data_IF_410955746532
#
_entry.id   IF_410955746532
#
_cell.length_a   1.000
_cell.length_b   1.000
_cell.length_c   1.000
_cell.angle_alpha   90.00
_cell.angle_beta   90.00
_cell.angle_gamma   90.00
#
_symmetry.space_group_name_H-M   'P 1'
#
loop_
_entity.id
_entity.type
_entity.pdbx_description
1 polymer ?
#
# COMPACT_ATOMS: atom_id res chain seq x y z
N UNK A 1 57.17 -22.55 50.25
CA UNK A 1 57.17 -23.23 51.56
C UNK A 1 56.71 -24.84 51.73
N UNK A 2 56.62 -25.15 52.80
CA UNK A 2 57.83 -26.03 53.08
C UNK A 2 57.15 -27.55 53.79
N UNK A 3 57.87 -28.21 54.60
CA UNK A 3 56.81 -28.98 55.25
C UNK A 3 55.95 -30.31 54.52
N UNK A 4 55.86 -31.30 55.15
CA UNK A 4 56.28 -32.02 56.49
C UNK A 4 56.28 -33.52 56.31
N UNK A 5 56.69 -34.27 57.30
CA UNK A 5 56.19 -35.66 58.09
C UNK A 5 56.45 -36.66 57.27
N UNK A 6 56.53 -37.75 57.85
CA UNK A 6 57.19 -38.56 58.97
C UNK A 6 57.52 -39.82 58.83
N UNK A 7 58.27 -40.40 59.96
CA UNK A 7 58.23 -41.57 60.53
C UNK A 7 57.88 -43.25 60.25
N UNK A 8 59.09 -44.02 60.19
CA UNK A 8 59.28 -44.82 61.50
C UNK A 8 58.75 -46.28 61.25
N UNK A 9 59.17 -47.33 61.97
CA UNK A 9 60.93 -47.21 62.80
C UNK A 9 60.71 -49.23 63.11
N UNK A 10 62.11 -49.58 63.73
CA UNK A 10 61.79 -50.88 64.10
C UNK A 10 62.07 -51.76 63.33
N UNK A 11 63.33 -52.68 63.54
CA UNK A 11 64.16 -53.10 65.14
C UNK A 11 65.40 -53.64 64.60
N UNK A 12 66.63 -54.34 65.58
CA UNK A 12 66.50 -54.20 66.88
C UNK A 12 68.43 -53.52 67.08
N UNK A 13 68.10 -53.54 68.24
CA UNK A 13 69.37 -52.98 69.44
C UNK A 13 70.31 -54.46 69.88
N UNK A 14 71.25 -53.97 70.35
CA UNK A 14 71.72 -54.14 71.79
C UNK A 14 73.10 -53.71 71.68
N UNK A 15 73.75 -53.21 73.38
CA UNK A 15 74.27 -52.44 73.97
C UNK A 15 76.02 -52.42 74.08
N UNK A 16 76.78 -50.87 74.27
CA UNK A 16 77.85 -50.39 74.85
C UNK A 16 77.74 -50.70 76.12
N UNK A 17 79.09 -50.78 77.32
CA UNK A 17 80.43 -50.30 76.79
C UNK A 17 80.85 -51.04 77.80
N UNK A 18 82.97 -50.45 78.31
CA UNK A 18 83.80 -50.89 79.59
C UNK A 18 84.62 -51.21 79.36
N UNK A 19 85.65 -50.90 79.05
CA UNK A 19 87.06 -51.55 79.88
C UNK A 19 87.29 -51.76 81.35
N UNK A 20 88.27 -52.01 82.30
CA UNK A 20 89.09 -53.58 81.74
C UNK A 20 88.86 -53.98 83.28
N UNK A 21 89.70 -55.40 83.77
CA UNK A 21 90.90 -54.82 84.65
C UNK A 21 92.16 -55.54 85.09
N UNK A 22 93.15 -54.54 85.77
CA UNK A 22 94.31 -55.75 86.04
C UNK A 22 94.99 -56.84 86.70
N UNK A 23 95.97 -57.35 87.07
CA UNK A 23 96.40 -58.35 88.13
C UNK A 23 96.99 -59.87 87.72
N UNK A 24 98.27 -59.85 87.52
CA UNK A 24 99.13 -59.93 88.35
C UNK A 24 99.16 -61.15 89.23
N UNK A 25 100.48 -61.78 89.53
CA UNK A 25 101.10 -62.57 90.77
C UNK A 25 101.07 -63.85 90.22
N UNK A 26 102.59 -64.25 90.64
CA UNK A 26 103.39 -65.67 90.83
C UNK A 26 102.08 -66.65 91.86
N UNK A 27 102.76 -68.21 92.20
CA UNK A 27 103.87 -68.44 92.89
C UNK A 27 104.60 -69.79 93.04
N UNK A 28 105.73 -69.84 93.44
CA UNK A 28 106.44 -71.39 94.29
C UNK A 28 106.16 -72.50 93.96
N UNK A 29 107.61 -73.38 93.56
CA UNK A 29 108.04 -73.83 93.88
C UNK A 29 107.67 -75.32 95.06
N UNK A 30 107.68 -76.50 95.34
CA UNK A 30 107.69 -77.42 96.30
C UNK A 30 108.98 -78.29 95.95
N UNK A 31 109.64 -78.79 97.00
CA UNK A 31 110.67 -78.86 97.46
C UNK A 31 110.51 -80.56 97.69
N UNK A 32 111.85 -81.23 97.00
CA UNK A 32 112.12 -82.49 97.78
C UNK A 32 113.64 -82.98 97.17
N UNK A 33 114.47 -83.79 97.66
CA UNK A 33 115.72 -84.51 97.83
C UNK A 33 115.73 -85.50 96.98
N UNK A 34 117.13 -85.67 96.80
CA UNK A 34 118.09 -86.67 97.23
C UNK A 34 119.20 -86.59 96.91
N UNK A 35 119.87 -87.20 98.20
CA UNK A 35 121.48 -87.02 98.65
C UNK A 35 122.04 -87.97 97.97
N UNK A 36 123.13 -88.12 97.49
CA UNK A 36 124.21 -88.42 97.54
C UNK A 36 124.09 -90.06 96.80
N UNK A 37 124.80 -89.97 95.82
CA UNK A 37 125.83 -91.46 95.58
C UNK A 37 127.07 -90.91 94.41
N UNK A 38 128.44 -90.84 94.59
CA UNK A 38 129.58 -90.26 94.02
C UNK A 38 130.24 -91.41 92.58
N UNK A 39 131.17 -91.13 91.85
CA UNK A 39 130.68 -90.99 90.42
C UNK A 39 131.41 -91.74 89.70
N UNK A 40 131.56 -91.67 88.33
CA UNK A 40 132.44 -90.76 87.42
C UNK A 40 132.66 -89.58 86.70
N UNK A 41 133.52 -88.78 86.90
CA UNK A 41 133.56 -87.91 86.19
C UNK A 41 132.79 -87.16 84.41
N UNK A 42 132.19 -86.50 84.41
CA UNK A 42 131.32 -85.67 83.64
C UNK A 42 131.45 -84.53 83.53
N UNK A 43 131.56 -83.30 82.80
CA UNK A 43 131.63 -81.76 83.45
C UNK A 43 130.63 -81.06 83.40
N UNK A 44 130.46 -80.12 84.90
CA UNK A 44 129.42 -79.37 84.59
C UNK A 44 129.00 -78.46 83.62
N UNK A 45 129.77 -78.06 82.35
CA UNK A 45 129.43 -77.23 81.23
C UNK A 45 128.42 -78.08 80.83
N UNK A 46 127.63 -79.11 80.80
CA UNK A 46 127.13 -80.37 79.54
C UNK A 46 125.41 -80.20 80.46
N UNK A 47 125.64 -79.88 81.59
CA UNK A 47 124.30 -79.89 82.33
C UNK A 47 123.58 -78.58 82.41
N UNK A 48 124.07 -77.30 82.69
CA UNK A 48 123.81 -75.85 82.20
C UNK A 48 122.95 -75.74 80.56
N UNK A 49 123.96 -76.35 80.00
CA UNK A 49 123.22 -76.02 78.44
C UNK A 49 122.62 -76.87 78.24
N UNK A 50 122.26 -78.04 79.13
CA UNK A 50 120.92 -79.03 78.53
C UNK A 50 120.14 -78.29 79.08
N UNK A 51 119.93 -77.92 80.17
CA UNK A 51 118.91 -76.92 81.15
C UNK A 51 118.43 -76.02 80.15
N UNK A 52 119.17 -74.63 79.81
CA UNK A 52 119.09 -73.77 78.93
C UNK A 52 118.30 -73.97 77.34
N UNK A 53 119.07 -75.36 76.69
CA UNK A 53 118.16 -75.58 75.29
C UNK A 53 116.85 -76.39 75.59
N UNK A 54 116.63 -76.72 77.16
CA UNK A 54 115.09 -77.25 77.76
C UNK A 54 114.34 -76.47 77.58
N UNK A 55 114.57 -74.91 78.44
CA UNK A 55 113.99 -73.67 78.71
C UNK A 55 113.77 -73.11 77.15
N UNK A 56 114.81 -73.06 76.19
CA UNK A 56 114.50 -72.63 74.80
C UNK A 56 113.40 -73.23 74.29
N UNK A 57 113.59 -74.77 74.22
CA UNK A 57 112.64 -75.69 73.32
C UNK A 57 111.11 -75.20 73.83
N UNK A 58 111.17 -75.15 75.39
CA UNK A 58 109.76 -75.33 75.53
C UNK A 58 109.28 -73.68 75.29
N UNK A 59 109.78 -72.48 75.55
CA UNK A 59 109.91 -71.46 74.93
C UNK A 59 109.15 -71.06 73.56
N UNK A 60 110.25 -72.05 72.70
CA UNK A 60 109.60 -72.25 71.57
C UNK A 60 108.48 -73.12 71.59
N UNK A 61 107.78 -73.68 72.03
CA UNK A 61 106.93 -74.57 71.34
C UNK A 61 105.84 -73.92 72.06
N UNK A 62 105.60 -72.62 72.85
CA UNK A 62 104.57 -71.80 73.30
C UNK A 62 104.53 -70.91 72.29
N UNK A 63 105.65 -70.32 71.99
CA UNK A 63 105.50 -69.38 70.67
C UNK A 63 104.75 -70.01 69.87
N UNK A 64 105.02 -71.55 69.29
CA UNK A 64 104.96 -72.28 68.34
C UNK A 64 102.98 -72.18 67.96
N UNK A 65 102.89 -72.23 69.58
CA UNK A 65 101.74 -72.50 69.78
C UNK A 65 100.58 -71.61 69.74
N UNK A 66 101.12 -70.39 70.17
CA UNK A 66 100.29 -68.88 70.39
C UNK A 66 100.37 -68.85 68.70
N UNK A 67 101.39 -68.39 67.81
CA UNK A 67 101.49 -68.59 66.23
C UNK A 67 100.54 -69.18 65.79
N UNK A 68 100.71 -70.60 66.20
CA UNK A 68 99.61 -71.48 65.46
C UNK A 68 97.67 -71.08 66.08
N UNK A 69 97.85 -70.45 67.00
CA UNK A 69 96.39 -70.19 67.58
C UNK A 69 96.49 -68.77 66.70
N UNK A 70 96.72 -68.18 66.67
CA UNK A 70 96.89 -66.49 65.48
C UNK A 70 96.76 -66.80 64.09
N UNK A 71 97.27 -67.73 63.73
CA UNK A 71 97.07 -68.35 62.18
C UNK A 71 95.74 -69.12 62.25
N UNK A 72 95.30 -69.11 62.89
CA UNK A 72 94.06 -70.30 63.12
C UNK A 72 93.10 -68.90 62.82
N UNK A 73 93.57 -68.18 63.89
CA UNK A 73 92.07 -67.09 63.75
C UNK A 73 92.42 -66.17 63.03
N UNK A 74 93.22 -65.78 62.03
CA UNK A 74 94.11 -65.31 60.82
C UNK A 74 92.98 -66.09 59.73
N UNK A 75 93.26 -67.01 59.41
CA UNK A 75 92.52 -68.35 58.60
C UNK A 75 91.15 -67.83 58.49
N UNK A 76 90.61 -68.04 60.18
CA UNK A 76 89.40 -68.10 60.21
C UNK A 76 88.66 -66.69 59.96
N UNK A 77 89.18 -65.65 60.11
CA UNK A 77 89.02 -64.24 59.72
C UNK A 77 89.14 -64.04 58.17
N UNK A 78 90.01 -64.48 57.61
CA UNK A 78 89.99 -64.81 56.29
C UNK A 78 89.27 -65.53 55.27
N UNK A 79 88.78 -67.09 55.84
CA UNK A 79 87.27 -67.70 55.50
C UNK A 79 86.17 -66.33 55.38
N UNK A 80 85.99 -65.81 56.76
CA UNK A 80 85.05 -65.33 56.47
C UNK A 80 84.89 -63.71 55.87
N UNK A 81 85.97 -63.28 56.06
CA UNK A 81 85.83 -61.94 54.42
C UNK A 81 86.03 -62.72 53.16
N UNK A 82 86.07 -63.49 52.77
CA UNK A 82 85.93 -64.48 51.47
C UNK A 82 84.44 -65.31 51.38
N UNK A 83 83.85 -65.44 52.43
CA UNK A 83 82.42 -65.97 52.45
C UNK A 83 81.26 -64.31 52.15
N UNK A 84 81.86 -63.20 52.86
CA UNK A 84 81.10 -61.92 53.08
C UNK A 84 81.36 -61.48 51.67
N UNK A 85 82.33 -61.79 50.81
CA UNK A 85 82.67 -61.33 49.83
C UNK A 85 81.87 -61.91 48.30
N UNK A 86 81.49 -63.39 48.37
CA UNK A 86 80.92 -64.07 48.08
C UNK A 86 79.24 -63.64 48.06
N UNK A 87 79.06 -63.82 49.77
CA UNK A 87 77.49 -62.62 49.64
C UNK A 87 77.14 -61.52 48.60
N UNK A 88 78.50 -61.13 49.21
CA UNK A 88 77.57 -59.50 48.95
C UNK A 88 77.86 -59.01 47.33
N UNK A 89 78.85 -60.25 46.80
CA UNK A 89 78.58 -60.45 44.93
C UNK A 89 77.26 -61.01 44.52
N UNK A 90 76.91 -62.32 45.00
CA UNK A 90 75.99 -62.68 45.10
C UNK A 90 74.58 -61.60 44.95
N UNK A 91 74.13 -60.95 45.89
CA UNK A 91 73.84 -59.66 46.61
C UNK A 91 73.86 -59.01 45.38
N UNK A 92 74.95 -58.03 44.85
CA UNK A 92 74.95 -57.50 43.78
C UNK A 92 73.94 -57.59 42.65
N UNK A 93 74.63 -59.14 42.46
CA UNK A 93 74.06 -60.02 41.23
C UNK A 93 72.14 -59.92 41.15
N UNK A 94 71.92 -60.58 42.40
CA UNK A 94 69.99 -60.42 42.69
C UNK A 94 69.75 -58.97 42.73
N UNK A 95 69.87 -57.87 43.18
CA UNK A 95 70.20 -56.37 43.10
C UNK A 95 69.97 -56.27 41.22
N UNK A 96 70.79 -56.01 40.84
CA UNK A 96 71.10 -56.05 39.68
C UNK A 96 69.85 -56.40 38.28
N UNK A 97 69.85 -58.17 38.65
CA UNK A 97 68.83 -58.32 38.51
C UNK A 97 67.44 -58.12 38.83
N UNK A 98 67.13 -58.13 39.82
CA UNK A 98 65.56 -57.14 40.27
C UNK A 98 65.52 -56.07 39.59
N UNK A 99 66.50 -54.94 39.62
CA UNK A 99 66.32 -53.83 39.17
C UNK A 99 65.93 -54.05 37.39
N UNK A 100 66.79 -54.79 36.96
CA UNK A 100 66.73 -54.80 35.29
C UNK A 100 65.11 -55.45 35.44
N UNK A 101 64.84 -56.36 35.70
CA UNK A 101 63.44 -57.19 35.91
C UNK A 101 62.24 -55.73 36.13
N UNK A 102 62.42 -55.12 37.26
CA UNK A 102 61.83 -53.93 37.37
C UNK A 102 61.89 -53.16 35.98
N UNK A 103 62.70 -52.49 35.43
CA UNK A 103 62.31 -51.76 34.46
C UNK A 103 61.98 -52.53 33.05
N UNK A 104 62.33 -53.65 32.92
CA UNK A 104 61.43 -54.47 32.13
C UNK A 104 59.95 -54.42 32.31
N UNK A 105 59.20 -54.30 33.67
CA UNK A 105 57.77 -55.11 33.80
C UNK A 105 57.77 -53.54 33.24
N UNK A 106 58.32 -52.09 33.62
CA UNK A 106 58.06 -50.77 33.39
C UNK A 106 57.71 -50.50 32.10
N UNK A 107 58.87 -50.83 31.18
CA UNK A 107 58.57 -50.70 29.74
C UNK A 107 57.75 -51.25 29.48
N UNK A 108 57.26 -52.70 29.41
CA UNK A 108 56.05 -53.56 29.10
C UNK A 108 55.00 -52.83 29.48
N UNK A 109 54.64 -52.55 30.40
CA UNK A 109 53.42 -51.55 31.17
C UNK A 109 53.29 -50.49 30.20
N UNK A 110 54.23 -49.46 29.99
CA UNK A 110 54.11 -48.11 29.16
C UNK A 110 53.97 -48.63 27.50
N UNK A 111 54.78 -49.86 27.48
CA UNK A 111 53.73 -50.12 25.90
C UNK A 111 52.62 -50.45 25.93
N UNK A 112 52.31 -51.52 26.86
CA UNK A 112 50.98 -51.70 26.58
C UNK A 112 49.94 -50.64 27.29
N UNK A 113 50.42 -49.63 27.92
CA UNK A 113 49.40 -48.11 27.98
C UNK A 113 49.36 -47.47 26.87
N UNK A 114 50.07 -47.12 26.07
CA UNK A 114 50.71 -46.45 24.71
C UNK A 114 49.60 -47.18 23.99
N UNK A 115 49.87 -48.64 23.71
CA UNK A 115 48.71 -49.18 22.25
C UNK A 115 47.30 -48.57 22.80
N UNK A 116 46.91 -48.76 24.54
CA UNK A 116 45.59 -48.45 24.33
C UNK A 116 45.30 -47.18 24.64
N UNK A 117 46.05 -46.38 24.76
CA UNK A 117 45.86 -45.22 24.57
C UNK A 117 46.00 -44.30 23.11
N UNK A 118 46.53 -45.62 21.75
CA UNK A 118 45.92 -45.01 20.81
C UNK A 118 45.28 -45.54 20.23
N UNK A 119 44.41 -46.85 20.93
CA UNK A 119 43.06 -47.49 20.23
C UNK A 119 41.83 -46.71 20.98
N UNK A 120 41.96 -46.11 22.22
CA UNK A 120 40.90 -45.08 22.54
C UNK A 120 41.48 -43.58 22.03
N UNK A 121 42.04 -43.58 21.38
CA UNK A 121 42.47 -41.96 20.32
C UNK A 121 41.74 -42.60 19.14
N UNK A 122 41.65 -43.33 18.51
CA UNK A 122 41.04 -44.33 17.43
C UNK A 122 39.55 -43.90 17.20
N UNK A 123 39.21 -44.51 18.45
CA UNK A 123 37.80 -44.57 18.71
C UNK A 123 36.95 -42.91 18.73
N UNK A 124 37.96 -42.53 19.69
CA UNK A 124 37.30 -41.17 19.96
C UNK A 124 37.22 -40.28 18.54
N UNK A 125 38.06 -40.60 17.83
CA UNK A 125 37.98 -39.83 16.43
C UNK A 125 36.85 -40.35 15.65
N UNK A 126 36.81 -41.95 15.36
CA UNK A 126 35.72 -42.31 14.82
C UNK A 126 34.27 -41.92 15.75
N UNK A 127 33.82 -41.75 16.83
CA UNK A 127 33.07 -41.28 17.76
C UNK A 127 32.59 -40.04 17.36
N UNK A 128 33.52 -38.91 17.14
CA UNK A 128 33.15 -37.45 16.43
C UNK A 128 32.70 -37.63 14.98
N UNK A 129 33.19 -38.35 14.16
CA UNK A 129 33.01 -38.42 13.24
C UNK A 129 31.02 -38.95 12.74
N UNK A 130 31.43 -40.49 13.52
CA UNK A 130 29.85 -40.50 13.82
C UNK A 130 28.76 -39.51 13.95
N UNK A 131 28.80 -38.93 15.44
CA UNK A 131 28.27 -37.84 16.03
C UNK A 131 27.78 -36.81 14.92
N UNK A 132 29.09 -36.25 13.92
CA UNK A 132 29.12 -35.64 13.13
C UNK A 132 28.27 -35.88 12.39
N UNK A 133 27.74 -37.05 11.79
CA UNK A 133 27.15 -37.55 10.69
C UNK A 133 25.66 -38.05 10.61
N UNK A 134 25.34 -37.93 12.32
CA UNK A 134 24.19 -38.37 12.86
C UNK A 134 23.30 -36.58 12.79
N UNK A 135 24.39 -35.65 13.37
CA UNK A 135 24.21 -34.35 12.97
C UNK A 135 23.10 -33.82 11.74
N UNK A 136 24.41 -34.42 10.83
CA UNK A 136 24.24 -33.73 9.21
C UNK A 136 22.58 -34.69 8.55
N UNK A 137 22.56 -35.83 9.33
CA UNK A 137 21.06 -36.63 9.06
C UNK A 137 20.28 -36.23 9.55
N UNK A 138 20.43 -35.73 11.00
CA UNK A 138 18.98 -35.09 11.82
C UNK A 138 18.83 -33.70 11.21
N UNK A 139 19.74 -32.66 10.63
CA UNK A 139 19.16 -32.01 9.98
C UNK A 139 18.64 -31.84 8.54
N UNK A 140 19.06 -33.08 7.42
CA UNK A 140 18.58 -33.63 6.26
C UNK A 140 17.16 -34.07 6.46
N UNK A 141 16.74 -34.83 7.82
CA UNK A 141 15.61 -35.31 8.21
C UNK A 141 14.53 -34.25 8.35
N UNK A 142 15.09 -33.04 9.25
CA UNK A 142 14.31 -31.99 9.56
C UNK A 142 14.20 -31.25 8.33
N UNK A 143 14.76 -30.92 6.76
CA UNK A 143 14.74 -30.69 5.72
C UNK A 143 13.21 -31.46 4.69
N UNK A 144 13.61 -33.04 4.67
CA UNK A 144 12.91 -33.87 4.18
C UNK A 144 11.31 -33.74 5.15
N UNK A 145 11.30 -33.53 6.23
CA UNK A 145 9.98 -32.83 6.91
C UNK A 145 9.41 -31.90 6.36
N UNK A 146 10.07 -30.67 6.25
CA UNK A 146 9.75 -29.67 6.11
C UNK A 146 8.77 -29.48 4.23
N UNK A 147 9.66 -30.68 2.85
CA UNK A 147 9.35 -30.84 2.19
C UNK A 147 8.26 -31.96 1.73
N UNK A 148 7.85 -32.82 2.71
CA UNK A 148 6.87 -33.78 3.30
C UNK A 148 5.52 -32.73 3.69
N UNK A 149 5.36 -32.04 3.73
CA UNK A 149 4.84 -30.95 4.93
C UNK A 149 4.39 -30.09 4.01
N UNK A 150 5.24 -29.55 2.81
CA UNK A 150 4.88 -28.28 1.78
C UNK A 150 3.98 -29.35 0.91
N UNK A 151 4.42 -30.98 0.48
CA UNK A 151 3.85 -31.45 -0.51
C UNK A 151 2.64 -31.80 -0.03
N UNK A 152 2.22 -32.43 1.31
CA UNK A 152 1.08 -32.27 1.61
C UNK A 152 0.01 -31.44 1.68
N UNK A 153 0.42 -29.54 2.02
CA UNK A 153 -0.17 -29.05 1.60
C UNK A 153 -1.16 -28.75 0.34
N UNK A 154 0.25 -28.62 -0.52
CA UNK A 154 -0.02 -28.22 -2.31
C UNK A 154 -1.09 -29.86 -2.77
N UNK A 155 -0.75 -30.41 -2.30
CA UNK A 155 -2.30 -32.33 -2.64
C UNK A 155 -3.03 -31.42 -2.48
N UNK A 156 -4.67 -31.79 -3.61
CA UNK A 156 -5.84 -31.78 -3.56
C UNK A 156 -6.30 -32.11 -2.13
N UNK A 157 -7.29 -31.18 -1.49
CA UNK A 157 -8.30 -31.36 -0.55
C UNK A 157 -8.80 -32.94 -0.75
N UNK A 158 -9.51 -33.18 -1.33
CA UNK A 158 -9.75 -34.61 -1.22
C UNK A 158 -8.92 -35.73 -0.84
N UNK A 159 -7.91 -35.47 -1.55
CA UNK A 159 -6.55 -36.29 -1.28
C UNK A 159 -6.40 -36.17 -0.01
N UNK A 160 -6.26 -35.10 0.63
CA UNK A 160 -6.03 -34.97 2.23
C UNK A 160 -6.69 -35.35 2.78
N UNK A 161 -7.97 -35.47 2.77
CA UNK A 161 -8.86 -35.57 3.91
C UNK A 161 -8.61 -37.52 3.61
N UNK A 162 -9.17 -37.55 2.46
CA UNK A 162 -8.72 -39.38 2.66
C UNK A 162 -7.35 -39.68 3.48
N UNK A 163 -6.48 -38.98 2.83
CA UNK A 163 -5.05 -39.58 4.12
C UNK A 163 -5.81 -39.07 5.20
N UNK A 164 -6.43 -38.17 5.79
CA UNK A 164 -6.58 -37.92 7.23
C UNK A 164 -7.48 -38.86 7.91
N UNK A 165 -8.18 -39.40 6.74
CA UNK A 165 -9.34 -40.71 6.90
C UNK A 165 -8.59 -41.70 7.33
N UNK A 166 -7.81 -42.18 6.24
CA UNK A 166 -6.77 -43.57 6.70
C UNK A 166 -6.16 -43.66 7.68
N UNK A 167 -5.77 -42.73 8.33
CA UNK A 167 -4.53 -42.18 9.09
C UNK A 167 -5.49 -42.55 10.62
N UNK A 168 -6.74 -41.73 11.01
CA UNK A 168 -7.76 -42.46 12.05
C UNK A 168 -8.31 -43.60 11.80
N UNK A 169 -8.07 -44.51 10.69
CA UNK A 169 -8.98 -46.04 10.45
C UNK A 169 -7.88 -46.45 11.30
N UNK A 170 -6.56 -46.43 10.91
CA UNK A 170 -5.40 -47.18 11.36
C UNK A 170 -4.96 -46.92 12.79
N UNK A 171 -5.02 -45.95 13.26
CA UNK A 171 -5.07 -45.10 14.83
C UNK A 171 -5.85 -45.94 15.56
N UNK A 172 -7.24 -46.33 15.05
CA UNK A 172 -8.48 -46.75 15.51
C UNK A 172 -8.33 -48.29 15.73
N UNK A 173 -7.67 -48.98 14.63
CA UNK A 173 -7.50 -50.52 14.42
C UNK A 173 -6.17 -50.62 15.56
N UNK A 174 -5.01 -49.84 15.67
CA UNK A 174 -4.17 -50.45 16.65
C UNK A 174 -4.37 -50.36 18.12
N UNK A 175 -5.65 -49.37 18.72
CA UNK A 175 -5.91 -49.48 19.67
C UNK A 175 -6.59 -50.50 20.03
N UNK A 176 -7.40 -51.38 19.39
CA UNK A 176 -8.16 -52.59 18.95
C UNK A 176 -7.21 -54.05 19.21
N UNK A 177 -5.88 -53.60 19.29
CA UNK A 177 -5.02 -54.81 19.25
C UNK A 177 -4.91 -55.16 20.50
N UNK A 178 -4.92 -54.76 21.10
CA UNK A 178 -4.28 -54.46 22.87
C UNK A 178 -5.30 -54.52 24.09
N UNK A 179 -5.95 -55.93 23.55
CA UNK A 179 -7.03 -56.56 24.59
C UNK A 179 -6.24 -57.71 24.82
N UNK A 180 -5.75 -57.96 26.10
CA UNK A 180 -5.05 -59.70 26.17
C UNK A 180 -6.54 -60.73 26.27
N UNK A 181 -6.54 -61.74 25.56
CA UNK A 181 -7.28 -62.79 25.53
C UNK A 181 -7.00 -63.50 26.89
N UNK A 182 -7.50 -63.35 27.91
CA UNK A 182 -7.57 -63.96 29.11
C UNK A 182 -8.24 -65.76 29.23
N UNK A 183 -7.18 -66.00 29.31
CA UNK A 183 -7.64 -68.11 29.27
C UNK A 183 -7.33 -68.38 30.16
N UNK A 184 -8.01 -68.68 31.41
CA UNK A 184 -7.62 -69.58 32.55
C UNK A 184 -7.39 -71.24 32.48
N UNK A 185 -6.73 -71.66 32.57
CA UNK A 185 -7.38 -73.14 33.31
C UNK A 185 -5.53 -73.38 33.97
N UNK A 186 -5.77 -73.61 34.99
CA UNK A 186 -5.09 -74.60 36.03
C UNK A 186 -4.32 -75.42 35.39
N UNK A 187 -2.90 -75.88 36.08
CA UNK A 187 -2.50 -76.41 36.98
C UNK A 187 -0.49 -77.12 37.38
N UNK A 188 -0.09 -76.91 37.97
CA UNK A 188 0.42 -77.56 39.02
C UNK A 188 2.00 -77.71 39.02
N UNK A 189 2.54 -77.26 40.57
CA UNK A 189 3.65 -77.44 40.60
C UNK A 189 5.23 -76.80 39.95
N UNK A 190 6.35 -76.15 40.54
CA UNK A 190 6.98 -76.31 42.10
C UNK A 190 8.06 -75.19 42.00
N UNK A 191 8.16 -74.31 43.07
CA UNK A 191 9.47 -73.13 43.03
C UNK A 191 10.74 -73.62 43.24
N UNK A 192 11.36 -73.20 42.70
CA UNK A 192 12.55 -73.09 43.40
C UNK A 192 13.42 -72.13 43.04
N UNK A 193 13.52 -71.12 44.43
CA UNK A 193 14.51 -70.07 44.36
C UNK A 193 16.01 -70.08 43.49
N UNK A 194 16.32 -69.07 42.88
CA UNK A 194 17.68 -67.98 42.77
C UNK A 194 17.67 -66.44 42.55
N UNK A 195 18.05 -66.30 43.96
CA UNK A 195 18.12 -64.93 43.44
C UNK A 195 19.04 -64.21 42.78
N UNK A 196 19.43 -63.23 42.19
CA UNK A 196 20.67 -62.09 41.62
C UNK A 196 20.23 -61.20 40.51
N UNK A 197 20.49 -60.12 40.94
CA UNK A 197 20.75 -59.00 39.53
C UNK A 197 19.84 -59.02 38.32
N UNK A 198 19.00 -58.62 38.26
CA UNK A 198 18.79 -58.10 37.13
C UNK A 198 17.39 -56.78 37.53
N UNK A 199 17.66 -56.01 38.38
CA UNK A 199 16.80 -54.54 39.33
C UNK A 199 18.01 -53.38 38.45
N UNK A 200 18.56 -52.86 37.24
CA UNK A 200 19.35 -52.36 36.85
C UNK A 200 19.42 -51.83 35.54
N UNK A 201 18.53 -53.41 34.78
CA UNK A 201 18.72 -52.85 33.34
C UNK A 201 17.15 -52.13 32.54
N UNK A 202 15.95 -51.99 33.43
CA UNK A 202 14.90 -52.00 33.65
C UNK A 202 14.27 -50.09 33.03
N UNK A 203 15.86 -49.23 33.15
CA UNK A 203 15.53 -47.84 32.83
C UNK A 203 16.27 -46.83 32.11
N UNK A 204 16.98 -48.42 30.98
CA UNK A 204 17.31 -47.87 30.06
C UNK A 204 17.13 -48.58 28.26
N UNK A 205 15.57 -49.24 28.73
CA UNK A 205 14.73 -49.80 27.35
C UNK A 205 13.86 -48.92 26.94
N UNK A 206 13.73 -47.57 27.82
CA UNK A 206 12.74 -46.45 27.28
C UNK A 206 13.29 -45.78 25.89
N UNK A 207 14.41 -45.85 25.31
CA UNK A 207 14.66 -45.17 24.59
C UNK A 207 14.96 -45.92 22.80
N UNK A 208 14.49 -47.62 22.99
CA UNK A 208 14.37 -48.16 21.93
C UNK A 208 12.98 -48.12 21.13
N UNK A 209 13.27 -46.75 20.67
CA UNK A 209 12.14 -46.82 19.92
C UNK A 209 12.76 -46.63 18.17
N UNK A 210 13.54 -47.46 18.03
CA UNK A 210 14.17 -48.02 16.75
C UNK A 210 14.53 -49.36 16.30
N UNK A 211 13.21 -50.30 16.24
CA UNK A 211 13.57 -51.48 15.67
C UNK A 211 11.36 -51.71 15.39
N UNK A 212 10.97 -50.62 15.07
CA UNK A 212 9.50 -50.68 14.02
C UNK A 212 9.92 -51.28 12.62
N UNK A 213 9.71 -52.31 12.30
CA UNK A 213 9.93 -53.23 10.79
C UNK A 213 8.28 -52.94 10.17
N UNK A 214 7.92 -51.42 10.40
CA UNK A 214 6.98 -50.95 9.25
C UNK A 214 7.29 -49.88 8.94
N UNK A 215 8.34 -49.87 8.10
CA UNK A 215 8.36 -48.57 7.38
C UNK A 215 7.34 -48.09 6.20
N UNK A 216 6.22 -48.12 6.56
CA UNK A 216 5.32 -48.07 5.83
C UNK A 216 5.83 -46.57 4.39
N UNK A 217 6.14 -46.55 3.47
CA UNK A 217 6.36 -45.82 2.37
C UNK A 217 5.67 -44.66 2.43
N UNK A 218 6.10 -43.58 2.41
CA UNK A 218 5.22 -42.79 2.75
C UNK A 218 4.43 -42.35 1.39
N UNK A 219 3.06 -42.22 1.52
CA UNK A 219 2.04 -42.03 0.19
C UNK A 219 2.25 -40.67 -0.33
N UNK A 220 2.89 -40.62 -1.18
CA UNK A 220 2.77 -38.84 -1.72
C UNK A 220 1.84 -38.74 -2.99
N UNK A 221 1.11 -37.54 -3.05
CA UNK A 221 -0.02 -37.27 -4.30
C UNK A 221 1.20 -37.56 -5.45
N UNK A 222 2.12 -36.43 -5.78
CA UNK A 222 2.96 -36.40 -6.16
C UNK A 222 4.17 -37.49 -6.49
N UNK A 223 4.51 -38.19 -7.77
CA UNK A 223 5.19 -39.13 -8.13
C UNK A 223 6.26 -38.56 -8.87
N UNK A 224 5.92 -37.19 -10.06
CA UNK A 224 6.87 -37.00 -10.47
C UNK A 224 7.23 -35.34 -10.11
N UNK A 225 8.77 -35.17 -9.93
CA UNK A 225 8.83 -33.70 -9.75
C UNK A 225 8.23 -32.56 -10.36
N UNK A 226 8.32 -33.04 -12.06
CA UNK A 226 7.39 -32.24 -12.80
C UNK A 226 6.20 -32.04 -12.34
N UNK A 227 5.38 -32.63 -12.06
CA UNK A 227 3.75 -32.42 -11.55
C UNK A 227 3.80 -31.03 -10.80
N UNK A 228 4.65 -30.84 -10.14
CA UNK A 228 4.94 -29.92 -8.92
C UNK A 228 5.06 -28.63 -9.67
N UNK A 229 6.20 -29.09 -10.50
CA UNK A 229 6.07 -27.47 -11.16
C UNK A 229 5.33 -26.97 -12.66
N UNK A 230 4.89 -28.05 -13.06
CA UNK A 230 3.68 -27.66 -13.82
C UNK A 230 2.71 -27.01 -13.05
N UNK A 231 2.33 -27.51 -12.03
CA UNK A 231 1.21 -26.82 -10.87
C UNK A 231 1.43 -25.26 -10.64
N UNK A 232 2.78 -25.07 -10.50
CA UNK A 232 3.26 -23.95 -10.64
C UNK A 232 3.44 -22.97 -11.10
N UNK A 233 3.29 -23.50 -12.31
CA UNK A 233 3.16 -22.70 -13.97
C UNK A 233 2.02 -22.52 -13.96
N UNK A 234 0.91 -23.47 -14.05
CA UNK A 234 -0.13 -23.47 -14.34
C UNK A 234 -0.92 -21.99 -13.23
N UNK A 235 -0.52 -22.31 -11.84
CA UNK A 235 -1.11 -20.97 -10.84
C UNK A 235 -0.52 -19.43 -11.27
N UNK A 236 1.14 -19.70 -11.65
CA UNK A 236 1.61 -18.13 -11.99
C UNK A 236 0.91 -17.78 -13.34
N UNK A 237 0.42 -18.83 -14.44
CA UNK A 237 -0.37 -18.26 -15.13
C UNK A 237 -1.48 -17.77 -15.30
N UNK A 238 -2.42 -18.46 -14.40
CA UNK A 238 -3.52 -18.21 -13.69
C UNK A 238 -3.53 -16.65 -13.01
N UNK A 239 -2.44 -16.49 -11.83
CA UNK A 239 -2.57 -15.19 -11.44
C UNK A 239 -2.07 -14.18 -12.68
N UNK A 240 -1.27 -14.49 -13.59
CA UNK A 240 -0.99 -13.43 -14.42
C UNK A 240 -2.10 -13.05 -15.39
N UNK A 241 -3.11 -14.32 -15.66
CA UNK A 241 -4.49 -14.07 -16.36
C UNK A 241 -5.71 -13.05 -15.28
N UNK A 242 -5.40 -13.55 -13.89
CA UNK A 242 -6.04 -12.69 -12.93
C UNK A 242 -5.96 -10.82 -12.81
N UNK A 243 -4.50 -10.98 -12.90
CA UNK A 243 -3.86 -9.67 -12.79
C UNK A 243 -4.35 -8.59 -14.59
N UNK A 244 -3.93 -9.51 -15.59
CA UNK A 244 -4.84 -9.10 -16.64
C UNK A 244 -5.86 -8.74 -17.07
N UNK A 245 -6.85 -9.49 -16.06
CA UNK A 245 -8.40 -9.36 -16.17
C UNK A 245 -8.63 -8.06 -15.72
N UNK A 246 -7.69 -8.26 -14.40
CA UNK A 246 -8.45 -7.00 -13.01
C UNK A 246 -7.97 -5.64 -14.01
N UNK A 247 -6.79 -5.59 -14.44
CA UNK A 247 -6.29 -4.48 -15.22
C UNK A 247 -6.97 -3.92 -16.42
N UNK A 248 -7.77 -5.05 -17.20
CA UNK A 248 -8.66 -4.31 -18.28
C UNK A 248 -9.89 -4.02 -17.93
N UNK A 249 -10.47 -4.86 -16.95
CA UNK A 249 -11.43 -4.18 -15.90
C UNK A 249 -11.44 -2.90 -15.63
N UNK A 250 -10.57 -2.75 -14.75
CA UNK A 250 -10.46 -1.69 -14.16
C UNK A 250 -9.85 -0.17 -15.67
N UNK A 251 -9.44 -0.51 -16.46
CA UNK A 251 -9.00 0.47 -17.40
C UNK A 251 -10.92 0.69 -18.31
N UNK A 252 -11.76 -0.56 -18.42
CA UNK A 252 -13.06 -0.49 -19.10
C UNK A 252 -14.05 0.50 -17.99
N UNK A 253 -13.94 0.22 -16.61
CA UNK A 253 -14.40 1.31 -15.87
C UNK A 253 -14.14 2.06 -15.64
N UNK A 254 -13.29 2.59 -16.13
CA UNK A 254 -12.35 4.25 -15.83
C UNK A 254 -12.84 4.59 -17.40
N UNK A 255 -12.86 3.90 -17.86
CA UNK A 255 -13.09 4.77 -19.65
C UNK A 255 -15.03 5.21 -19.48
N UNK A 256 -15.79 4.38 -18.95
CA UNK A 256 -17.11 3.90 -18.27
C UNK A 256 -17.57 5.57 -17.34
N UNK A 257 -16.15 5.53 -16.50
CA UNK A 257 -16.40 6.65 -15.44
C UNK A 257 -16.40 8.24 -16.40
N UNK A 258 -15.46 8.04 -17.49
CA UNK A 258 -15.18 9.39 -18.02
C UNK A 258 -16.65 9.58 -19.29
N UNK A 259 -17.18 8.75 -19.70
CA UNK A 259 -18.20 8.87 -20.31
C UNK A 259 -18.95 9.50 -19.67
N UNK A 260 -19.48 8.62 -18.58
CA UNK A 260 -20.92 8.96 -17.39
C UNK A 260 -20.39 10.35 -17.50
N UNK A 261 -19.15 11.16 -16.75
CA UNK A 261 -18.78 12.18 -16.68
C UNK A 261 -18.99 13.14 -17.51
N UNK A 262 -18.83 13.03 -18.76
CA UNK A 262 -18.82 13.97 -20.12
C UNK A 262 -20.40 13.90 -20.29
N UNK A 263 -21.25 12.48 -20.45
CA UNK A 263 -22.53 12.71 -20.77
C UNK A 263 -23.22 13.77 -19.78
N UNK A 264 -22.81 13.52 -17.98
CA UNK A 264 -23.48 14.29 -16.60
C UNK A 264 -23.62 15.43 -17.26
N UNK A 265 -22.31 16.05 -17.74
CA UNK A 265 -21.58 17.48 -18.17
C UNK A 265 -22.49 18.17 -19.24
N UNK A 266 -22.89 17.39 -20.35
CA UNK A 266 -23.40 17.67 -21.81
C UNK A 266 -24.70 17.98 -21.12
N UNK A 267 -25.69 16.59 -20.58
CA UNK A 267 -26.83 17.10 -19.72
C UNK A 267 -26.85 18.17 -18.89
N UNK A 268 -26.15 18.55 -18.08
CA UNK A 268 -26.47 20.07 -17.16
C UNK A 268 -25.92 20.81 -18.37
N UNK A 269 -25.48 21.22 -19.22
CA UNK A 269 -25.17 22.47 -19.89
C UNK A 269 -26.72 22.40 -20.60
N UNK A 270 -27.35 21.32 -21.18
CA UNK A 270 -28.61 21.06 -22.23
C UNK A 270 -29.95 21.91 -20.96
N UNK A 271 -29.58 21.30 -19.68
CA UNK A 271 -30.26 21.62 -18.71
C UNK A 271 -30.85 22.90 -18.12
N UNK A 272 -29.37 23.45 -18.23
CA UNK A 272 -29.28 24.93 -17.82
C UNK A 272 -30.14 25.69 -19.15
N UNK A 273 -29.72 25.58 -20.03
CA UNK A 273 -30.27 26.14 -21.13
C UNK A 273 -31.74 25.89 -21.52
N UNK A 274 -32.35 25.04 -21.28
CA UNK A 274 -33.74 24.77 -21.20
C UNK A 274 -34.49 25.66 -20.17
N UNK A 275 -33.71 25.72 -18.99
CA UNK A 275 -33.91 26.13 -17.61
C UNK A 275 -34.42 27.86 -18.29
N UNK A 276 -33.26 28.64 -18.94
CA UNK A 276 -32.94 29.95 -19.32
C UNK A 276 -34.11 30.46 -19.83
N UNK A 277 -34.35 28.96 -21.00
CA UNK A 277 -35.33 28.79 -22.15
C UNK A 277 -36.83 29.71 -21.46
N UNK A 278 -36.95 28.44 -20.31
CA UNK A 278 -38.23 28.52 -19.67
C UNK A 278 -38.28 30.11 -18.97
N UNK A 279 -37.18 30.50 -18.24
CA UNK A 279 -37.31 31.84 -17.74
C UNK A 279 -37.46 32.81 -18.85
N UNK A 280 -36.97 32.97 -20.06
CA UNK A 280 -37.42 33.82 -20.87
C UNK A 280 -38.59 33.88 -21.29
N UNK A 281 -39.05 32.17 -21.80
CA UNK A 281 -40.74 32.51 -22.05
C UNK A 281 -41.58 32.48 -21.26
N UNK A 282 -41.00 32.74 -19.64
CA UNK A 282 -41.92 32.80 -18.78
C UNK A 282 -41.99 34.64 -18.03
N UNK A 283 -41.18 34.74 -18.27
CA UNK A 283 -40.75 36.54 -17.85
C UNK A 283 -42.21 37.11 -19.28
N UNK A 284 -41.95 36.53 -20.55
CA UNK A 284 -42.49 37.28 -22.02
C UNK A 284 -43.60 36.83 -21.69
N UNK A 285 -44.43 35.60 -21.29
CA UNK A 285 -45.85 35.57 -21.35
C UNK A 285 -46.27 36.43 -20.39
N UNK A 286 -45.29 36.75 -19.13
CA UNK A 286 -45.66 37.96 -17.57
C UNK A 286 -45.83 39.22 -18.52
N UNK A 287 -45.02 39.21 -19.27
CA UNK A 287 -45.32 40.89 -20.01
C UNK A 287 -46.17 40.80 -20.81
N UNK A 288 -46.72 39.79 -21.70
CA UNK A 288 -47.81 40.10 -22.34
C UNK A 288 -49.26 40.02 -21.86
N UNK A 289 -49.45 39.19 -20.80
CA UNK A 289 -50.68 39.26 -19.50
C UNK A 289 -50.46 40.50 -19.48
N UNK A 290 -49.09 41.52 -18.96
CA UNK A 290 -49.77 42.71 -18.42
C UNK A 290 -50.11 43.72 -19.30
N UNK A 291 -49.56 43.30 -20.73
CA UNK A 291 -50.08 44.48 -21.91
C UNK A 291 -51.74 44.17 -22.17
N UNK A 292 -52.16 42.55 -22.33
CA UNK A 292 -53.58 42.03 -22.15
C UNK A 292 -54.12 43.03 -21.40
N UNK A 293 -53.88 43.01 -19.64
CA UNK A 293 -54.46 43.56 -18.78
C UNK A 293 -54.53 44.91 -19.07
N UNK A 294 -53.53 45.24 -19.23
CA UNK A 294 -53.53 47.29 -19.50
C UNK A 294 -54.96 47.16 -20.64
N UNK A 295 -54.34 46.48 -22.23
CA UNK A 295 -55.08 46.83 -23.03
C UNK A 295 -56.75 46.55 -23.10
N UNK A 296 -57.21 45.76 -22.28
CA UNK A 296 -58.11 45.18 -21.44
C UNK A 296 -59.40 46.65 -20.33
N UNK A 297 -58.11 46.89 -19.78
CA UNK A 297 -58.63 47.86 -18.86
C UNK A 297 -58.81 49.33 -19.85
N UNK A 298 -58.19 49.71 -20.60
CA UNK A 298 -58.17 50.74 -21.64
C UNK A 298 -59.19 50.32 -22.66
N UNK A 299 -59.14 49.26 -23.16
CA UNK A 299 -60.89 48.81 -23.91
C UNK A 299 -62.01 49.36 -23.19
N UNK A 300 -62.21 48.64 -21.91
CA UNK A 300 -63.06 48.49 -21.25
C UNK A 300 -63.60 50.33 -20.73
N UNK A 301 -62.12 51.27 -20.45
CA UNK A 301 -61.83 52.70 -20.55
C UNK A 301 -63.07 53.22 -21.80
N UNK A 302 -62.76 52.89 -22.78
CA UNK A 302 -62.96 53.03 -24.23
C UNK A 302 -64.57 52.92 -24.36
N UNK A 303 -64.54 51.43 -24.03
CA UNK A 303 -66.12 51.30 -24.16
C UNK A 303 -67.03 52.20 -22.93
N UNK A 304 -66.42 52.37 -21.68
CA UNK A 304 -67.28 53.09 -21.15
C UNK A 304 -67.24 55.00 -21.79
N UNK A 305 -66.75 54.78 -22.31
CA UNK A 305 -65.90 56.21 -22.84
C UNK A 305 -66.81 56.60 -24.22
N UNK A 306 -68.03 55.61 -25.06
CA UNK A 306 -68.61 55.99 -25.91
C UNK A 306 -69.64 54.87 -26.67
N UNK A 307 -71.05 54.81 -26.45
CA UNK A 307 -71.61 54.93 -27.46
C UNK A 307 -72.89 55.97 -27.11
N UNK A 308 -72.52 57.46 -27.13
CA UNK A 308 -73.49 58.27 -27.11
C UNK A 308 -74.36 58.13 -28.93
N UNK A 309 -75.52 57.20 -28.54
CA UNK A 309 -76.07 56.87 -29.80
C UNK A 309 -76.13 57.93 -31.54
N UNK A 310 -75.95 59.54 -30.73
CA UNK A 310 -75.95 60.73 -31.42
C UNK A 310 -74.62 60.68 -32.74
N UNK A 311 -73.38 59.74 -32.06
CA UNK A 311 -72.12 59.65 -32.93
C UNK A 311 -72.37 58.61 -33.94
N UNK A 312 -73.13 57.80 -33.65
CA UNK A 312 -73.59 56.50 -34.86
C UNK A 312 -74.33 57.33 -35.90
N UNK A 313 -74.83 58.51 -35.81
CA UNK A 313 -75.38 59.19 -36.52
C UNK A 313 -75.24 60.03 -36.80
N UNK A 314 -74.13 61.06 -36.55
CA UNK A 314 -72.83 61.50 -37.29
C UNK A 314 -72.04 61.23 -38.00
N UNK A 315 -71.45 59.67 -37.89
CA UNK A 315 -70.50 59.04 -38.51
C UNK A 315 -71.30 58.84 -39.71
N UNK A 316 -73.06 57.91 -39.38
CA UNK A 316 -73.36 57.27 -40.84
C UNK A 316 -73.49 58.85 -41.85
N UNK A 317 -74.04 60.14 -41.15
CA UNK A 317 -74.57 61.27 -42.37
C UNK A 317 -72.92 61.59 -42.73
N UNK A 318 -71.85 61.91 -42.17
CA UNK A 318 -70.73 62.29 -42.39
C UNK A 318 -70.40 61.00 -43.82
N UNK A 319 -70.37 59.83 -43.48
CA UNK A 319 -70.30 58.66 -44.61
C UNK A 319 -71.32 59.16 -45.77
N UNK A 320 -72.33 59.43 -45.76
CA UNK A 320 -73.41 59.59 -46.89
C UNK A 320 -72.71 61.19 -47.80
N UNK A 321 -72.69 61.88 -46.63
CA UNK A 321 -71.42 63.25 -47.53
C UNK A 321 -70.07 62.63 -48.05
N UNK A 322 -69.27 61.98 -47.35
CA UNK A 322 -68.31 61.92 -48.26
C UNK A 322 -68.98 60.91 -49.37
N UNK A 323 -69.54 60.15 -49.14
CA UNK A 323 -69.81 59.26 -50.70
C UNK A 323 -70.44 60.36 -51.94
N UNK A 324 -71.33 61.18 -51.37
CA UNK A 324 -71.98 62.25 -52.37
C UNK A 324 -70.66 63.19 -52.96
N UNK A 325 -69.37 63.67 -52.15
CA UNK A 325 -68.31 64.28 -52.77
C UNK A 325 -67.23 63.45 -53.61
N UNK A 326 -67.43 61.75 -53.33
CA UNK A 326 -66.74 60.80 -54.32
C UNK A 326 -67.37 60.68 -55.76
N UNK A 327 -68.59 60.83 -55.36
CA UNK A 327 -69.99 60.34 -56.59
C UNK A 327 -69.48 62.20 -57.34
N UNK A 328 -69.49 62.55 -57.13
CA UNK A 328 -69.07 64.49 -57.60
C UNK A 328 -67.98 64.37 -58.72
N UNK A 329 -67.10 64.02 -57.39
CA UNK A 329 -65.26 64.46 -57.84
C UNK A 329 -64.46 63.65 -58.79
N UNK A 330 -64.50 62.11 -58.13
CA UNK A 330 -64.03 60.78 -58.50
C UNK A 330 -64.55 60.19 -59.44
N UNK A 331 -66.23 59.95 -59.29
CA UNK A 331 -67.29 59.03 -59.97
C UNK A 331 -67.40 57.99 -59.34
N UNK A 332 -68.48 57.03 -59.99
CA UNK A 332 -69.34 55.62 -59.09
C UNK A 332 -68.21 54.70 -59.53
N UNK A 333 -67.79 54.50 -58.49
CA UNK A 333 -67.28 53.05 -58.41
C UNK A 333 -68.16 51.92 -57.74
N UNK A 334 -68.40 50.76 -59.05
CA UNK A 334 -68.99 49.75 -58.26
C UNK A 334 -68.37 48.70 -56.91
N UNK A 335 -68.05 49.11 -56.17
CA UNK A 335 -67.23 48.72 -55.14
C UNK A 335 -67.73 49.21 -53.77
N UNK A 336 -67.92 48.36 -52.88
CA UNK A 336 -68.18 48.53 -51.53
C UNK A 336 -66.81 49.50 -51.01
N UNK A 337 -66.51 50.41 -51.06
CA UNK A 337 -65.08 51.07 -50.66
C UNK A 337 -65.71 51.78 -49.06
N UNK A 338 -64.86 51.66 -48.26
CA UNK A 338 -64.80 52.14 -46.65
C UNK A 338 -64.94 53.67 -46.98
N UNK A 339 -65.35 54.52 -46.15
CA UNK A 339 -65.21 56.06 -45.93
C UNK A 339 -63.90 56.51 -45.97
N UNK A 340 -63.27 55.63 -45.12
CA UNK A 340 -61.95 56.48 -45.25
C UNK A 340 -60.97 55.66 -46.63
N UNK A 341 -61.27 54.73 -47.45
CA UNK A 341 -60.93 54.84 -49.08
C UNK A 341 -61.32 55.48 -49.90
N UNK A 342 -62.66 56.14 -49.99
CA UNK A 342 -62.92 57.19 -50.18
C UNK A 342 -62.80 58.30 -49.86
N UNK A 343 -62.18 59.21 -48.87
CA UNK A 343 -61.71 59.96 -48.26
C UNK A 343 -60.22 60.34 -49.15
N UNK A 344 -59.25 59.25 -49.02
CA UNK A 344 -58.38 59.24 -49.38
C UNK A 344 -58.20 58.73 -51.39
N UNK A 345 -59.82 58.51 -51.77
CA UNK A 345 -59.47 58.87 -53.31
C UNK A 345 -59.81 60.12 -53.46
N UNK A 346 -60.82 61.01 -53.07
CA UNK A 346 -61.05 62.25 -52.78
C UNK A 346 -59.81 62.92 -52.58
N UNK A 347 -58.46 62.46 -51.61
CA UNK A 347 -57.67 62.98 -51.67
C UNK A 347 -56.62 63.38 -52.52
N UNK A 348 -56.52 62.26 -53.19
CA UNK A 348 -55.52 61.93 -54.50
C UNK A 348 -56.07 62.33 -55.71
N UNK A 349 -57.12 62.58 -55.35
CA UNK A 349 -57.95 63.80 -56.35
C UNK A 349 -57.70 65.12 -56.37
N UNK A 350 -57.49 66.02 -55.46
CA UNK A 350 -57.46 66.94 -54.92
C UNK A 350 -55.91 67.15 -55.32
N UNK A 351 -55.00 66.42 -54.69
CA UNK A 351 -53.25 66.41 -55.16
C UNK A 351 -53.34 66.39 -56.21
N UNK A 352 -54.04 65.62 -57.54
CA UNK A 352 -53.65 65.67 -58.68
C UNK A 352 -54.04 67.25 -59.18
N UNK A 353 -54.93 67.54 -59.06
CA UNK A 353 -55.94 68.91 -59.42
C UNK A 353 -54.64 69.95 -58.85
N UNK A 354 -54.50 69.82 -57.80
CA UNK A 354 -53.42 70.87 -57.49
C UNK A 354 -51.78 70.82 -57.84
N UNK A 355 -51.41 69.90 -58.15
CA UNK A 355 -50.60 69.66 -59.06
C UNK A 355 -50.64 70.12 -60.43
N UNK A 356 -51.89 70.06 -61.14
CA UNK A 356 -52.45 70.49 -62.32
C UNK A 356 -52.43 71.71 -62.47
N UNK A 357 -52.90 72.33 -61.31
CA UNK A 357 -52.53 73.87 -61.05
C UNK A 357 -51.45 74.54 -60.90
N UNK A 358 -50.70 73.86 -60.21
CA UNK A 358 -49.25 74.52 -60.26
C UNK A 358 -48.70 74.58 -61.79
N UNK A 359 -48.91 73.39 -62.77
CA UNK A 359 -47.77 72.88 -63.56
C UNK A 359 -48.60 73.58 -64.90
N UNK A 360 -49.41 74.34 -64.50
CA UNK A 360 -50.20 75.94 -65.72
C UNK A 360 -49.38 76.56 -66.06
N UNK A 361 -48.72 77.20 -67.22
CA UNK A 361 -47.32 78.18 -67.36
C UNK A 361 -48.31 79.25 -67.36
N UNK A 362 -47.55 80.40 -66.59
CA UNK A 362 -48.02 81.91 -66.61
C UNK A 362 -48.48 82.30 -67.82
N UNK A 363 -48.00 81.94 -68.93
CA UNK A 363 -48.21 82.43 -70.05
C UNK A 363 -49.52 82.16 -70.50
N UNK A 364 -50.00 80.93 -70.16
CA UNK A 364 -51.33 80.16 -70.55
C UNK A 364 -52.51 81.03 -69.76
N UNK A 365 -52.01 81.50 -68.49
CA UNK A 365 -53.03 81.78 -67.30
C UNK A 365 -53.22 83.67 -67.62
N UNK A 366 -51.69 84.40 -67.76
CA UNK A 366 -52.68 85.43 -68.78
C UNK A 366 -53.37 85.52 -69.95
N UNK A 367 -52.77 84.58 -70.62
CA UNK A 367 -53.72 84.70 -72.01
C UNK A 367 -55.28 83.72 -71.90
N UNK A 368 -55.49 83.38 -70.90
CA UNK A 368 -56.91 83.23 -70.46
C UNK A 368 -57.18 84.25 -69.05
N UNK A 369 -56.47 84.85 -68.46
CA UNK A 369 -56.99 86.03 -67.78
C UNK A 369 -57.36 87.04 -68.52
N UNK A 370 -56.60 87.40 -69.96
CA UNK A 370 -56.40 88.67 -70.93
C UNK A 370 -57.97 88.24 -71.79
N UNK A 371 -58.46 86.92 -71.92
CA UNK A 371 -59.49 86.39 -72.67
C UNK A 371 -60.79 86.54 -72.04
N UNK A 372 -60.50 86.21 -70.91
CA UNK A 372 -62.00 85.81 -70.37
C UNK A 372 -62.03 88.02 -69.40
N UNK A 373 -61.54 89.05 -69.38
CA UNK A 373 -61.29 90.13 -69.05
C UNK A 373 -61.62 90.59 -70.94
N UNK A 374 -61.36 90.28 -71.13
CA UNK A 374 -61.43 90.93 -73.20
C UNK A 374 -63.16 90.35 -73.39
N UNK A 375 -63.85 88.87 -72.92
CA UNK A 375 -65.28 88.65 -72.99
C UNK A 375 -66.34 89.49 -72.09
N UNK A 376 -65.14 89.17 -70.69
CA UNK A 376 -66.15 90.51 -70.10
C UNK A 376 -66.58 91.89 -70.48
N UNK A 377 -65.47 92.69 -71.18
CA UNK A 377 -65.37 93.89 -71.58
C UNK A 377 -66.37 93.99 -73.13
N UNK A 378 -66.42 92.84 -73.68
CA UNK A 378 -67.12 92.45 -74.83
C UNK A 378 -68.74 92.47 -74.66
N UNK A 379 -69.25 91.74 -73.35
CA UNK A 379 -69.72 91.72 -72.79
C UNK A 379 -71.34 93.00 -72.48
N UNK A 380 -70.19 93.79 -71.24
CA UNK A 380 -70.36 95.25 -71.07
C UNK A 380 -70.73 95.88 -71.87
N UNK A 381 -69.86 96.36 -73.21
CA UNK A 381 -69.84 97.27 -74.50
C UNK A 381 -71.44 96.90 -74.89
N UNK A 382 -71.36 95.39 -75.41
CA UNK A 382 -72.24 94.59 -76.19
C UNK A 382 -74.02 95.24 -75.55
N UNK A 383 -73.97 94.92 -73.83
CA UNK A 383 -75.15 95.71 -73.32
C UNK A 383 -75.07 97.02 -73.26
N UNK A 384 -73.96 97.48 -73.51
CA UNK A 384 -74.20 99.09 -73.62
C UNK A 384 -74.66 99.66 -74.66
N UNK A 385 -74.70 98.93 -75.92
CA UNK A 385 -74.97 98.93 -77.31
C UNK A 385 -76.34 98.90 -77.52
N UNK A 386 -76.71 98.14 -77.01
CA UNK A 386 -77.97 97.57 -76.71
C UNK A 386 -78.91 98.62 -76.31
N UNK A 387 -78.40 98.84 -74.56
CA UNK A 387 -78.72 99.81 -74.13
C UNK A 387 -79.13 101.64 -74.82
N UNK A 388 -77.89 101.60 -75.41
CA UNK A 388 -77.82 103.39 -76.24
C UNK A 388 -79.16 103.16 -77.53
N UNK A 389 -78.71 101.76 -78.41
CA UNK A 389 -79.71 101.42 -78.98
C UNK A 389 -81.17 101.40 -78.80
N UNK A 390 -82.15 100.82 -77.68
CA UNK A 390 -83.07 101.18 -77.31
C UNK A 390 -83.44 102.44 -76.50
N UNK A 391 -82.45 103.39 -76.22
CA UNK A 391 -82.73 104.48 -76.15
C UNK A 391 -83.02 105.47 -77.51
N UNK A 392 -82.15 105.01 -78.20
CA UNK A 392 -82.19 105.86 -79.81
C UNK A 392 -83.75 105.41 -80.14
N UNK A 393 -83.86 103.97 -80.19
CA UNK A 393 -85.24 103.87 -80.70
C UNK A 393 -86.34 104.30 -80.15
N UNK A 394 -86.46 104.93 -78.76
CA UNK A 394 -86.97 104.86 -77.27
C UNK A 394 -87.36 106.88 -78.32
N UNK A 395 -86.00 107.63 -78.37
CA UNK A 395 -86.04 108.94 -79.12
C UNK A 395 -86.63 108.93 -80.16
N UNK A 396 -86.98 108.24 -81.13
CA UNK A 396 -87.34 108.53 -82.73
C UNK A 396 -88.58 107.71 -82.41
N UNK A 397 -89.44 106.49 -81.71
CA UNK A 397 -90.40 106.64 -81.08
C UNK A 397 -91.28 107.88 -80.63
N UNK A 398 -90.89 108.19 -79.60
CA UNK A 398 -91.40 109.40 -79.11
C UNK A 398 -91.21 110.71 -80.14
N UNK A 399 -90.03 110.66 -80.92
CA UNK A 399 -90.31 111.70 -82.30
C UNK A 399 -91.14 111.48 -83.38
N UNK A 400 -91.51 110.08 -83.51
CA UNK A 400 -92.68 109.64 -84.26
C UNK A 400 -94.27 109.97 -83.65
N UNK A 401 -94.14 109.45 -82.19
CA UNK A 401 -95.39 109.62 -81.99
C UNK A 401 -96.12 111.34 -81.59
N UNK A 402 -94.85 112.15 -81.19
CA UNK A 402 -94.81 113.87 -81.53
C UNK A 402 -95.10 114.06 -82.88
N UNK A 403 -94.37 113.38 -83.98
CA UNK A 403 -94.97 113.84 -85.16
C UNK A 403 -96.34 113.18 -85.92
N UNK A 404 -96.91 112.45 -85.29
CA UNK A 404 -97.91 111.62 -85.21
C UNK A 404 -99.45 112.02 -84.16
N UNK A 405 -98.88 113.02 -83.05
CA UNK A 405 -99.53 113.57 -82.01
C UNK A 405 -100.86 114.71 -83.34
N UNK A 406 -101.89 114.85 -82.90
CA UNK A 406 -102.15 115.32 -83.93
C UNK A 406 -102.58 117.01 -82.75
N UNK A 407 -102.28 117.98 -84.21
CA UNK A 407 -102.20 119.74 -83.44
C UNK A 407 -103.66 119.68 -82.88
N UNK A 408 -103.56 119.91 -81.25
CA UNK A 408 -104.89 120.10 -80.75
C UNK A 408 -104.91 121.50 -80.71
N UNK A 409 -105.86 122.15 -81.25
CA UNK A 409 -106.23 123.90 -81.82
C UNK A 409 -106.78 124.44 -80.58
N UNK A 410 -106.19 124.88 -79.75
CA UNK A 410 -106.18 126.47 -78.80
C UNK A 410 -107.87 126.39 -78.13
N UNK A 411 -108.42 125.83 -76.89
CA UNK A 411 -109.40 127.01 -76.34
C UNK A 411 -108.91 127.33 -74.57
N UNK A 412 -109.04 128.77 -75.09
CA UNK A 412 -109.22 129.73 -74.23
C UNK A 412 -109.34 129.59 -72.76
N UNK A 413 -108.51 130.00 -71.85
CA UNK A 413 -108.80 130.94 -70.26
C UNK A 413 -107.78 131.93 -70.10
N UNK A 414 -107.78 133.23 -70.08
CA UNK A 414 -107.81 133.93 -68.93
C UNK A 414 -106.23 135.03 -69.20
N UNK A 415 -106.51 136.02 -69.99
CA UNK A 415 -105.26 137.07 -69.51
C UNK A 415 -105.19 137.41 -68.43
N UNK A 416 -103.40 136.88 -67.48
CA UNK A 416 -103.52 138.44 -66.47
C UNK A 416 -102.32 138.63 -67.11
N UNK A 417 -102.07 140.00 -67.70
CA UNK A 417 -100.94 140.55 -67.60
C UNK A 417 -100.42 141.33 -65.86
N UNK A 418 -99.45 141.15 -65.90
CA UNK A 418 -98.54 142.03 -64.76
C UNK A 418 -98.66 142.23 -63.77
N UNK A 419 -97.30 142.52 -62.89
CA UNK A 419 -96.27 143.03 -61.92
C UNK A 419 -95.98 142.09 -60.74
N UNK A 420 -95.49 141.83 -59.82
CA UNK A 420 -94.39 143.14 -59.21
C UNK A 420 -93.45 142.78 -58.88
N UNK A 421 -92.81 143.62 -58.45
CA UNK A 421 -91.18 144.18 -58.80
C UNK A 421 -90.37 143.44 -57.22
N UNK A 422 -88.91 143.29 -57.67
CA UNK A 422 -87.94 143.95 -56.73
C UNK A 422 -88.13 143.85 -55.70
N UNK A 423 -87.21 142.84 -54.39
CA UNK A 423 -86.10 143.52 -53.10
C UNK A 423 -85.50 142.66 -52.59
N UNK A 424 -84.54 143.46 -52.73
CA UNK A 424 -83.29 143.22 -51.55
C UNK A 424 -83.20 142.38 -50.38
N UNK A 425 -82.23 141.58 -50.49
CA UNK A 425 -81.32 141.53 -48.70
C UNK A 425 -81.54 140.51 -47.95
N UNK A 426 -81.22 139.50 -47.38
CA UNK A 426 -80.27 139.85 -46.53
C UNK A 426 -79.55 138.31 -45.73
N UNK A 427 -78.72 138.04 -44.42
CA UNK A 427 -77.57 137.28 -45.08
C UNK A 427 -77.30 135.87 -44.14
N UNK A 428 -76.18 136.03 -44.63
CA UNK A 428 -74.91 134.78 -43.45
C UNK A 428 -75.54 133.52 -42.85
N UNK A 429 -74.10 132.23 -43.48
CA UNK A 429 -73.97 130.97 -42.47
C UNK A 429 -74.47 130.40 -42.65
N UNK A 430 -74.07 128.97 -42.86
CA UNK A 430 -74.13 127.38 -42.27
C UNK A 430 -75.65 126.67 -42.18
N UNK A 431 -75.84 125.65 -42.16
CA UNK A 431 -74.86 124.33 -41.91
C UNK A 431 -74.93 123.78 -43.23
#
# INVERSE_FOLDING_TARGET
MPFHWLHSRLYYELFSPQQPPLLSIHPSIPVCSSSSISPPSLSPQHSLSQYSLAVKRGEIEQLEKVAAAEERKLTHAEQFLEDDAIIFDQFLKENDKNSVEAIKVAELETKVKMEKMSEIKRITTRMVTIKSDISKFEDIMKEFKMHKEFLFKLSPLEWQEAHRAKAKTLKLKSATKDKPKEKDKDERATPKRRTSMCSFLVSLSSVCGVCCPLQEDPELYFRDPRQLLELLTELEEQNLSLIQNSRETEDAQEEFRQVMDYNRKKMEVETNQLTQQIDIMTHTIHRERERAAELELRARLFNFGKYKSDDKGMFDSLGAKVEEVYRVCVGDSEANLSTLQMLKAIESRLDELLENVEIVPKERLVLAERAKEKERRFRLRDEKMHQDKQHQEERLKRALERAQADVKKTVSHTICLNTTPLQSYSPKISV
#
